data_IF_507629809332
#
_entry.id   IF_507629809332
#
_cell.length_a   1.000
_cell.length_b   1.000
_cell.length_c   1.000
_cell.angle_alpha   90.00
_cell.angle_beta   90.00
_cell.angle_gamma   90.00
#
_symmetry.space_group_name_H-M   'P 1'
#
loop_
_entity.id
_entity.type
_entity.pdbx_description
1 polymer ?
#
# COMPACT_ATOMS: atom_id res chain seq x y z
N UNK A 1 3.38 -8.82 14.75
CA UNK A 1 4.89 -9.47 14.11
C UNK A 1 4.78 -8.97 12.69
N UNK A 2 3.77 -8.40 11.69
CA UNK A 2 3.61 -8.25 10.64
C UNK A 2 4.47 -7.43 10.60
N UNK A 3 4.43 -6.03 11.47
CA UNK A 3 4.93 -4.45 11.55
C UNK A 3 6.80 -4.93 11.83
N UNK A 4 7.24 -5.66 12.38
CA UNK A 4 8.74 -6.07 12.29
C UNK A 4 9.06 -6.62 10.99
N UNK A 5 8.63 -7.14 10.00
CA UNK A 5 8.47 -7.77 8.82
C UNK A 5 8.93 -6.48 7.75
N UNK A 6 7.21 -6.12 7.82
CA UNK A 6 7.42 -4.49 7.03
C UNK A 6 8.85 -3.57 6.95
N UNK A 7 9.06 -3.65 8.54
CA UNK A 7 10.46 -2.68 8.67
C UNK A 7 11.89 -3.03 8.73
N UNK A 8 11.99 -4.89 8.45
CA UNK A 8 12.81 -5.21 8.48
C UNK A 8 13.97 -5.23 6.86
N UNK A 9 12.48 -5.19 5.83
CA UNK A 9 13.05 -5.50 4.61
C UNK A 9 14.01 -3.90 4.11
N UNK A 10 13.45 -2.99 4.10
CA UNK A 10 14.19 -1.63 4.25
C UNK A 10 15.86 -1.95 4.75
N UNK A 11 15.76 -2.26 5.89
CA UNK A 11 17.47 -2.32 6.75
C UNK A 11 18.11 -3.50 5.63
N UNK A 12 17.51 -4.72 5.71
CA UNK A 12 18.16 -5.40 4.73
C UNK A 12 18.40 -5.55 3.23
N UNK A 13 17.39 -4.38 2.87
CA UNK A 13 17.69 -4.38 1.38
C UNK A 13 19.22 -2.95 1.24
N UNK A 14 18.84 -1.78 2.56
CA UNK A 14 20.44 -1.35 2.19
C UNK A 14 21.58 -1.79 3.28
N UNK A 15 21.80 -2.67 3.64
CA UNK A 15 22.38 -3.44 3.69
C UNK A 15 23.51 -4.85 2.95
N UNK A 16 22.40 -5.32 2.13
CA UNK A 16 22.47 -5.98 1.01
C UNK A 16 23.53 -4.88 -0.18
N UNK A 17 22.58 -3.86 -0.41
CA UNK A 17 22.78 -2.51 -1.49
C UNK A 17 24.50 -2.03 -0.91
N UNK A 18 24.95 -1.89 0.26
CA UNK A 18 26.46 -1.65 0.81
C UNK A 18 27.15 -2.46 0.73
N UNK A 19 26.91 -3.82 0.56
CA UNK A 19 27.67 -5.17 0.77
C UNK A 19 28.19 -5.55 -0.70
N UNK A 20 26.74 -5.15 -1.68
CA UNK A 20 27.04 -5.69 -3.20
C UNK A 20 28.22 -4.09 -3.77
N UNK A 21 27.88 -3.18 -3.51
CA UNK A 21 28.29 -2.00 -4.06
C UNK A 21 29.87 -1.89 -4.44
N UNK A 22 30.22 -2.57 -4.13
CA UNK A 22 31.74 -2.96 -4.94
C UNK A 22 32.12 -3.87 -6.40
N UNK A 23 30.62 -4.47 -6.41
CA UNK A 23 30.58 -5.01 -7.92
C UNK A 23 29.84 -4.40 -9.02
N UNK A 24 28.93 -3.74 -8.84
CA UNK A 24 27.91 -3.00 -9.49
C UNK A 24 28.25 -2.02 -9.75
N UNK A 25 29.20 -1.08 -10.28
CA UNK A 25 29.29 0.47 -10.86
C UNK A 25 28.38 0.29 -12.00
N UNK A 26 27.71 -0.84 -12.46
CA UNK A 26 27.39 -0.27 -13.76
C UNK A 26 25.71 -0.83 -13.95
N UNK A 27 24.64 0.30 -13.43
CA UNK A 27 23.29 0.17 -13.66
C UNK A 27 23.12 1.39 -13.60
N UNK A 28 22.08 2.25 -14.21
CA UNK A 28 20.64 3.26 -14.35
C UNK A 28 19.77 2.94 -13.67
N UNK A 29 19.84 1.81 -12.58
CA UNK A 29 18.55 1.71 -12.05
C UNK A 29 18.13 2.28 -10.77
N UNK A 30 17.17 2.16 -9.87
CA UNK A 30 16.92 2.81 -8.76
C UNK A 30 18.02 2.55 -7.24
N UNK A 31 18.18 1.16 -8.02
CA UNK A 31 19.04 0.45 -6.53
C UNK A 31 20.63 0.97 -6.86
N UNK A 32 21.04 1.12 -7.55
CA UNK A 32 22.34 2.25 -8.47
C UNK A 32 22.48 3.65 -7.47
N UNK A 33 21.57 4.09 -7.58
CA UNK A 33 21.04 5.10 -6.92
C UNK A 33 20.43 5.67 -5.49
N UNK A 34 20.76 4.08 -5.21
CA UNK A 34 20.71 3.75 -3.48
C UNK A 34 22.15 4.31 -2.64
N UNK A 35 22.91 4.40 -3.38
CA UNK A 35 24.51 4.69 -3.53
C UNK A 35 24.95 6.14 -3.34
N UNK A 36 24.14 6.76 -3.81
CA UNK A 36 24.40 8.05 -4.06
C UNK A 36 23.37 9.01 -2.88
N UNK A 37 22.22 8.53 -2.49
CA UNK A 37 21.44 9.22 -1.88
C UNK A 37 20.08 8.44 -0.56
N UNK A 38 20.68 8.33 0.55
CA UNK A 38 19.90 7.33 1.30
C UNK A 38 18.64 7.52 1.25
N UNK A 39 17.96 8.43 0.92
CA UNK A 39 16.28 8.21 0.69
C UNK A 39 15.61 7.71 -0.29
N UNK A 40 16.81 7.28 -1.54
CA UNK A 40 16.47 5.72 -2.24
C UNK A 40 15.95 4.87 -1.69
N UNK A 41 16.41 4.16 -0.44
CA UNK A 41 16.04 3.23 0.49
C UNK A 41 14.86 2.79 0.45
N UNK A 42 14.13 3.95 1.30
CA UNK A 42 12.54 3.38 1.21
C UNK A 42 11.69 3.06 0.00
N UNK A 43 12.56 4.32 -1.19
CA UNK A 43 11.54 4.25 -2.31
C UNK A 43 11.59 2.90 -3.27
N UNK A 44 13.13 2.50 -3.01
CA UNK A 44 12.98 1.22 -3.16
C UNK A 44 12.64 0.03 -2.52
N UNK A 45 12.70 -0.03 -1.35
CA UNK A 45 12.08 -1.49 -0.34
C UNK A 45 10.41 -0.97 -1.03
N UNK A 46 10.08 0.31 -1.06
CA UNK A 46 8.40 0.01 -1.42
C UNK A 46 8.64 -0.78 -2.88
N UNK A 47 9.20 -1.09 -3.66
CA UNK A 47 8.89 -1.60 -5.18
C UNK A 47 8.75 -2.85 -4.58
N UNK A 48 9.21 -3.57 -3.64
CA UNK A 48 9.63 -4.64 -3.32
C UNK A 48 8.04 -4.96 -2.29
N UNK A 49 7.98 -4.15 -1.67
CA UNK A 49 6.66 -4.35 -0.55
C UNK A 49 5.43 -4.01 -0.95
N UNK A 50 5.72 -3.55 -2.24
CA UNK A 50 3.78 -3.20 -2.79
C UNK A 50 3.67 -4.33 -3.63
N UNK A 51 4.70 -4.93 -3.88
CA UNK A 51 4.58 -6.58 -4.85
C UNK A 51 3.62 -7.53 -3.67
N UNK A 52 4.25 -7.44 -2.68
CA UNK A 52 3.55 -8.86 -1.27
C UNK A 52 3.18 -8.44 -0.79
N UNK A 53 4.44 -7.69 0.29
CA UNK A 53 4.07 -7.58 2.20
C UNK A 53 3.09 -6.44 2.29
N UNK A 54 3.14 -5.40 1.74
CA UNK A 54 1.96 -4.17 1.79
C UNK A 54 0.51 -4.68 1.99
N UNK A 55 0.39 -4.95 0.55
CA UNK A 55 -0.88 -5.67 0.47
C UNK A 55 -1.32 -6.76 1.21
N UNK A 56 -0.50 -7.66 2.06
CA UNK A 56 -0.81 -9.21 2.71
C UNK A 56 -1.16 -8.09 4.33
N UNK A 57 -0.40 -7.04 4.54
CA UNK A 57 -0.82 -6.72 5.69
C UNK A 57 -2.05 -6.18 5.51
N UNK A 58 -2.28 -5.32 4.78
CA UNK A 58 -3.77 -4.89 4.89
C UNK A 58 -5.00 -6.02 4.45
N UNK A 59 -4.55 -7.14 3.81
CA UNK A 59 -5.35 -7.78 3.61
C UNK A 59 -5.77 -8.98 4.80
N UNK A 60 -4.83 -9.36 5.59
CA UNK A 60 -4.95 -9.37 7.03
C UNK A 60 -5.95 -8.45 7.77
N UNK A 61 -5.98 -7.17 7.85
CA UNK A 61 -6.16 -6.23 8.67
C UNK A 61 -7.34 -6.00 7.96
N UNK A 62 -7.82 -5.94 6.94
CA UNK A 62 -9.17 -6.10 6.44
C UNK A 62 -10.20 -7.05 6.28
N UNK A 63 -9.67 -8.23 6.03
CA UNK A 63 -10.34 -9.32 6.50
C UNK A 63 -11.15 -9.98 8.00
N UNK A 64 -10.19 -9.19 8.55
CA UNK A 64 -10.34 -10.06 9.91
C UNK A 64 -11.60 -8.43 10.97
N UNK A 65 -11.60 -7.56 9.48
CA UNK A 65 -12.27 -6.21 10.29
C UNK A 65 -13.67 -6.63 10.64
N UNK A 66 -14.32 -7.32 9.93
CA UNK A 66 -16.08 -7.52 10.25
C UNK A 66 -15.89 -9.42 10.61
N UNK A 67 -15.14 -10.17 10.03
CA UNK A 67 -15.09 -11.23 9.66
C UNK A 67 -14.53 -11.81 10.98
N UNK A 68 -13.88 -11.59 11.70
CA UNK A 68 -13.10 -11.46 12.73
C UNK A 68 -14.48 -11.60 14.14
N UNK A 69 -14.77 -10.24 13.67
CA UNK A 69 -15.78 -10.16 15.45
C UNK A 69 -16.88 -11.23 15.20
N UNK A 70 -17.43 -11.08 13.67
CA UNK A 70 -18.20 -12.64 13.56
C UNK A 70 -17.70 -13.62 14.10
N UNK A 71 -16.67 -14.20 13.45
CA UNK A 71 -16.10 -15.95 14.20
C UNK A 71 -16.23 -15.40 15.71
N UNK A 72 -15.71 -14.32 16.37
CA UNK A 72 -15.88 -13.93 17.70
C UNK A 72 -16.87 -14.09 18.16
N UNK A 73 -17.98 -14.17 17.96
CA UNK A 73 -19.35 -13.41 18.02
C UNK A 73 -20.01 -12.24 19.20
N UNK A 74 -18.53 -11.60 18.98
CA UNK A 74 -19.13 -10.08 19.60
C UNK A 74 -19.36 -9.30 18.66
N UNK A 75 -19.67 -9.88 17.56
CA UNK A 75 -20.62 -8.72 16.74
C UNK A 75 -21.85 -8.06 17.03
N UNK A 76 -22.56 -9.77 17.75
CA UNK A 76 -24.08 -9.35 18.00
C UNK A 76 -23.85 -8.36 19.56
N UNK A 77 -22.50 -7.98 20.12
CA UNK A 77 -22.60 -6.92 21.59
C UNK A 77 -21.99 -5.66 20.68
N UNK A 78 -21.28 -5.37 19.63
CA UNK A 78 -21.41 -4.05 18.56
C UNK A 78 -23.11 -3.64 18.36
N UNK A 79 -23.80 -4.90 18.15
CA UNK A 79 -25.01 -4.33 17.21
C UNK A 79 -25.89 -4.04 18.55
N UNK A 80 -26.08 -4.28 20.08
CA UNK A 80 -26.60 -4.14 20.75
C UNK A 80 -26.15 -2.31 21.09
N UNK A 81 -25.42 -1.86 21.51
CA UNK A 81 -24.73 -0.77 21.61
C UNK A 81 -25.66 0.04 20.43
N UNK A 82 -26.63 1.44 20.65
CA UNK A 82 -27.61 1.98 19.86
C UNK A 82 -26.44 3.25 19.11
N UNK A 83 -25.16 2.64 18.08
CA UNK A 83 -24.44 3.02 17.38
C UNK A 83 -25.34 2.50 15.67
N UNK A 84 -25.42 3.34 14.86
CA UNK A 84 -25.59 3.04 13.38
C UNK A 84 -24.77 1.96 13.07
N UNK A 85 -25.33 1.24 11.90
CA UNK A 85 -24.52 0.06 11.02
C UNK A 85 -23.64 0.90 10.44
N UNK A 86 -23.60 2.10 9.44
CA UNK A 86 -23.45 3.22 8.54
C UNK A 86 -21.92 3.73 9.52
N UNK A 87 -22.20 3.92 10.56
CA UNK A 87 -21.04 4.46 11.74
C UNK A 87 -20.15 3.25 11.96
N UNK A 88 -20.54 2.13 12.54
CA UNK A 88 -19.42 1.62 12.74
C UNK A 88 -19.07 1.01 11.36
N UNK A 89 -18.96 0.70 10.06
CA UNK A 89 -18.50 0.53 8.70
C UNK A 89 -17.77 1.77 8.80
N UNK A 90 -17.89 2.93 8.91
CA UNK A 90 -17.34 4.08 8.52
C UNK A 90 -16.20 4.16 9.13
N UNK A 91 -15.81 3.69 10.74
CA UNK A 91 -15.31 4.23 12.06
C UNK A 91 -14.44 2.61 11.50
N UNK A 92 -14.37 1.84 11.02
CA UNK A 92 -14.04 0.29 11.01
C UNK A 92 -12.97 0.54 9.74
N UNK A 93 -13.86 1.16 8.14
CA UNK A 93 -12.66 1.42 7.16
C UNK A 93 -11.56 3.18 6.98
N UNK A 94 -11.88 4.41 8.15
CA UNK A 94 -10.96 4.89 8.62
C UNK A 94 -9.99 3.99 9.39
N UNK A 95 -10.47 3.50 10.38
CA UNK A 95 -9.15 2.39 10.84
C UNK A 95 -8.13 2.02 9.95
N UNK A 96 -8.62 0.90 9.18
CA UNK A 96 -8.11 0.13 7.65
C UNK A 96 -7.45 1.53 7.23
N UNK A 97 -7.78 2.78 6.91
CA UNK A 97 -7.19 3.59 6.42
C UNK A 97 -5.66 4.21 7.05
N UNK A 98 -6.19 4.37 8.31
CA UNK A 98 -4.74 4.46 9.47
C UNK A 98 -3.80 3.46 9.67
N UNK A 99 -4.32 2.03 9.55
CA UNK A 99 -3.53 0.67 9.55
C UNK A 99 -2.69 0.98 8.02
N UNK A 100 -3.04 1.31 6.71
CA UNK A 100 -2.54 1.40 5.50
C UNK A 100 -1.20 2.83 5.02
N UNK A 101 -1.91 3.81 5.95
CA UNK A 101 -1.24 4.84 6.60
C UNK A 101 0.16 4.76 7.65
N UNK A 102 -0.04 3.77 8.68
CA UNK A 102 1.42 3.45 9.52
C UNK A 102 1.96 2.30 8.81
N UNK A 103 1.59 1.20 7.79
CA UNK A 103 2.01 0.61 7.02
C UNK A 103 2.93 1.08 6.19
N UNK A 104 3.01 1.98 5.65
CA UNK A 104 3.88 2.57 4.86
C UNK A 104 4.71 3.29 5.70
N UNK A 105 4.44 4.08 6.69
CA UNK A 105 5.40 4.79 7.50
C UNK A 105 6.50 3.78 8.11
N UNK A 106 5.70 2.60 8.56
CA UNK A 106 6.92 1.41 8.92
C UNK A 106 7.96 0.85 8.10
N UNK A 107 7.79 1.16 6.46
CA UNK A 107 9.01 1.10 5.81
C UNK A 107 9.12 2.17 5.42
N UNK A 108 8.49 3.31 5.24
CA UNK A 108 9.40 4.77 5.02
C UNK A 108 10.39 5.14 5.96
N UNK A 109 9.92 5.29 7.77
CA UNK A 109 10.50 6.30 8.68
C UNK A 109 12.03 5.11 8.70
N UNK A 110 12.01 3.58 9.23
CA UNK A 110 13.47 2.98 8.74
C UNK A 110 14.60 2.56 7.80
N UNK A 111 13.79 3.40 6.58
CA UNK A 111 14.51 3.41 5.43
C UNK A 111 15.12 4.05 5.62
N UNK A 112 14.13 5.73 5.59
CA UNK A 112 15.26 6.52 5.63
C UNK A 112 15.88 6.74 6.80
N UNK A 113 15.60 6.65 7.79
CA UNK A 113 16.70 6.35 8.67
C UNK A 113 18.42 5.46 8.36
N UNK A 114 18.09 4.48 7.97
CA UNK A 114 19.24 3.49 7.79
C UNK A 114 19.71 4.17 6.39
N UNK A 115 19.03 4.54 5.43
CA UNK A 115 19.83 4.94 3.95
C UNK A 115 20.09 5.82 4.27
N UNK A 116 19.92 6.89 5.56
CA UNK A 116 20.52 8.12 5.60
C UNK A 116 22.11 7.59 6.36
N UNK A 117 21.67 7.08 7.58
CA UNK A 117 22.75 6.43 8.22
C UNK A 117 24.02 5.73 7.43
N UNK A 118 23.57 5.01 6.18
CA UNK A 118 24.31 4.10 5.34
C UNK A 118 25.58 4.87 4.23
N UNK A 119 24.59 5.53 3.74
CA UNK A 119 25.19 6.47 2.04
C UNK A 119 24.94 7.82 2.17
N UNK A 120 24.14 8.58 3.97
CA UNK A 120 24.55 9.87 3.32
C UNK A 120 22.80 10.90 3.00
N UNK A 121 22.73 12.26 3.77
CA UNK A 121 22.04 13.20 3.24
C UNK A 121 22.43 14.14 2.11
N UNK A 122 21.87 14.23 1.24
CA UNK A 122 22.51 15.40 0.06
C UNK A 122 21.27 15.62 -1.12
N UNK A 123 21.69 15.78 -1.81
CA UNK A 123 20.88 16.25 -3.32
C UNK A 123 20.41 14.85 -3.85
N UNK A 124 19.64 14.83 -4.37
CA UNK A 124 18.88 13.79 -4.50
C UNK A 124 18.89 13.56 -6.35
N UNK A 125 19.58 13.05 -7.17
CA UNK A 125 19.39 12.90 -8.45
C UNK A 125 17.89 12.46 -8.76
N UNK A 126 17.16 12.92 -9.72
CA UNK A 126 15.79 12.69 -10.70
C UNK A 126 16.22 11.44 -11.57
N UNK A 127 15.17 10.60 -11.76
CA UNK A 127 15.27 10.15 -13.15
C UNK A 127 14.51 10.67 -14.32
N UNK A 128 15.12 12.23 -14.68
CA UNK A 128 15.46 12.95 -15.39
C UNK A 128 16.07 13.52 -15.67
N UNK A 129 17.36 13.49 -14.72
CA UNK A 129 18.76 14.01 -14.71
C UNK A 129 18.68 15.08 -13.69
N UNK A 130 17.96 15.77 -13.47
CA UNK A 130 17.99 16.57 -12.74
C UNK A 130 18.42 16.34 -11.04
N UNK A 131 18.68 17.49 -10.14
CA UNK A 131 19.20 17.21 -8.74
C UNK A 131 18.32 17.89 -8.15
N UNK A 132 17.57 17.12 -6.93
CA UNK A 132 16.52 17.80 -6.19
C UNK A 132 17.23 18.53 -4.92
N UNK A 133 17.33 19.43 -3.98
CA UNK A 133 17.40 20.05 -3.19
C UNK A 133 16.81 18.56 -1.63
N UNK A 134 17.57 18.64 -0.90
CA UNK A 134 17.28 17.51 0.10
C UNK A 134 15.63 17.92 0.70
N UNK A 135 15.53 18.63 0.76
CA UNK A 135 14.28 19.42 1.62
C UNK A 135 13.39 19.20 0.01
N UNK A 136 13.14 19.19 -1.03
CA UNK A 136 12.27 18.68 -2.09
C UNK A 136 12.41 16.82 -2.09
N UNK A 137 13.51 16.55 -1.83
CA UNK A 137 13.72 14.95 -1.75
C UNK A 137 12.97 13.98 -0.80
N UNK A 138 12.23 15.11 0.59
CA UNK A 138 11.46 14.45 1.72
C UNK A 138 10.72 15.29 1.33
N UNK A 139 10.06 16.21 0.75
CA UNK A 139 8.53 16.22 0.19
C UNK A 139 7.95 15.13 -0.78
N UNK A 140 8.96 15.21 -1.78
CA UNK A 140 8.77 14.27 -2.78
C UNK A 140 8.55 12.53 -2.05
N UNK A 141 9.39 11.93 -1.32
CA UNK A 141 8.84 10.70 -0.01
C UNK A 141 7.40 10.80 0.50
N UNK A 142 7.10 12.39 1.12
CA UNK A 142 6.33 12.39 1.70
C UNK A 142 4.77 12.09 0.52
N UNK A 143 5.05 12.70 -0.40
CA UNK A 143 3.90 11.91 -1.65
C UNK A 143 3.83 11.21 -2.26
N UNK A 144 4.86 10.44 -2.15
CA UNK A 144 5.00 9.03 -2.46
C UNK A 144 4.35 8.37 -1.07
N UNK A 145 4.65 8.23 0.11
CA UNK A 145 4.03 7.76 0.92
C UNK A 145 2.60 7.79 1.26
N UNK A 146 1.67 9.18 1.26
CA UNK A 146 0.50 9.30 0.91
C UNK A 146 -0.35 8.60 -0.15
N UNK A 147 0.32 8.93 -1.68
CA UNK A 147 -0.28 8.28 -3.04
C UNK A 147 -0.07 6.54 -3.20
N UNK A 148 1.18 5.77 -2.08
CA UNK A 148 0.89 4.83 -1.37
C UNK A 148 -0.19 4.26 -0.39
N UNK A 149 -0.40 5.05 0.60
CA UNK A 149 -1.46 5.05 1.22
C UNK A 149 -2.72 4.66 0.66
N UNK A 150 -3.00 6.43 -0.26
CA UNK A 150 -4.31 6.22 -1.21
C UNK A 150 -4.83 5.06 -1.62
N UNK A 151 -3.75 4.01 -2.25
CA UNK A 151 -3.74 3.28 -3.41
C UNK A 151 -3.88 1.85 -2.45
N UNK A 152 -3.24 1.56 -1.22
CA UNK A 152 -3.75 0.19 -0.25
C UNK A 152 -5.18 0.34 0.77
N UNK A 153 -5.57 1.95 0.72
CA UNK A 153 -6.96 2.29 1.25
C UNK A 153 -7.50 2.25 0.45
N UNK A 154 -7.98 2.10 -1.02
CA UNK A 154 -8.82 1.19 -2.03
C UNK A 154 -8.58 -0.24 -1.92
N UNK A 155 -7.61 -1.24 -1.71
CA UNK A 155 -7.23 -2.80 -1.15
C UNK A 155 -7.67 -2.58 -0.18
N UNK A 156 -8.03 -1.76 0.63
CA UNK A 156 -8.08 -2.34 2.38
C UNK A 156 -10.50 -2.19 1.72
N UNK A 157 -10.83 -1.22 1.32
CA UNK A 157 -12.25 -1.07 0.65
C UNK A 157 -12.32 -2.40 0.14
N UNK A 158 -11.93 -2.77 -0.95
CA UNK A 158 -12.07 -4.46 -1.51
C UNK A 158 -12.32 -5.10 -0.15
N UNK A 159 -11.00 -5.74 0.66
CA UNK A 159 -11.31 -6.37 1.88
C UNK A 159 -12.07 -6.10 2.80
N UNK A 160 -12.58 -5.61 2.99
CA UNK A 160 -13.73 -4.42 4.29
C UNK A 160 -14.92 -5.07 3.63
N UNK A 161 -15.25 -5.17 1.92
CA UNK A 161 -16.35 -5.33 1.56
C UNK A 161 -16.50 -7.47 1.60
N UNK A 162 -15.45 -7.54 0.82
CA UNK A 162 -14.79 -9.19 1.19
C UNK A 162 -15.20 -9.50 3.01
N UNK A 163 -14.81 -9.22 3.85
CA UNK A 163 -14.76 -9.40 5.05
C UNK A 163 -16.48 -9.63 5.42
N UNK A 164 -17.29 -8.90 4.83
CA UNK A 164 -19.39 -8.61 4.92
C UNK A 164 -19.60 -10.18 4.49
N UNK A 165 -18.85 -10.59 3.77
CA UNK A 165 -19.75 -12.00 3.27
C UNK A 165 -19.46 -12.88 4.07
N UNK A 166 -18.09 -13.65 4.77
CA UNK A 166 -17.58 -14.29 5.05
C UNK A 166 -17.38 -14.19 6.33
N UNK A 167 -17.78 -15.01 7.57
CA UNK A 167 -17.81 -15.14 9.24
C UNK A 167 -15.95 -16.13 9.61
N UNK A 168 -15.49 -15.82 8.03
CA UNK A 168 -13.88 -16.58 8.32
C UNK A 168 -13.00 -15.65 8.03
N UNK A 169 -12.05 -15.19 9.43
CA UNK A 169 -11.10 -14.06 8.53
C UNK A 169 -10.05 -14.47 7.64
N UNK A 170 -9.60 -15.78 8.02
CA UNK A 170 -8.41 -16.13 7.15
C UNK A 170 -9.11 -16.56 5.85
N UNK A 171 -10.57 -17.01 5.89
CA UNK A 171 -10.92 -16.97 4.26
C UNK A 171 -11.17 -15.24 3.33
N UNK A 172 -11.58 -14.40 4.30
CA UNK A 172 -11.30 -13.13 3.79
C UNK A 172 -10.14 -12.60 3.21
N UNK A 173 -8.58 -12.68 4.45
CA UNK A 173 -7.93 -12.20 4.07
C UNK A 173 -7.06 -12.90 2.40
N UNK A 174 -7.17 -14.17 2.69
CA UNK A 174 -6.87 -15.00 1.38
C UNK A 174 -7.46 -14.34 0.12
N UNK A 175 -8.99 -14.21 0.27
CA UNK A 175 -9.71 -13.87 -1.19
C UNK A 175 -9.30 -12.56 -1.17
N UNK A 176 -8.69 -11.31 -0.70
CA UNK A 176 -8.35 -10.01 -1.11
C UNK A 176 -6.39 -10.55 -1.53
N UNK A 177 -6.09 -11.68 -1.14
CA UNK A 177 -4.47 -11.82 -1.65
C UNK A 177 -4.84 -12.46 -3.13
N UNK A 178 -5.76 -13.39 -3.06
CA UNK A 178 -6.10 -14.12 -4.64
C UNK A 178 -6.35 -12.54 -5.87
N UNK A 179 -7.20 -11.91 -5.36
CA UNK A 179 -7.54 -10.36 -6.32
C UNK A 179 -6.23 -10.04 -6.22
N UNK A 180 -5.28 -9.41 -5.26
CA UNK A 180 -4.03 -9.24 -5.84
C UNK A 180 -3.48 -9.33 -6.71
N UNK A 181 -2.87 -11.11 -6.49
CA UNK A 181 -2.07 -11.70 -7.03
C UNK A 181 -2.59 -11.89 -8.61
N UNK A 182 -4.03 -12.32 -8.89
CA UNK A 182 -4.76 -12.18 -9.79
C UNK A 182 -4.24 -11.20 -10.83
N UNK A 183 -4.50 -10.20 -10.30
CA UNK A 183 -4.30 -8.32 -10.90
C UNK A 183 -3.02 -8.36 -11.45
N UNK A 184 -1.95 -8.79 -10.43
CA UNK A 184 -0.48 -8.65 -11.11
C UNK A 184 -0.32 -9.36 -11.99
N UNK A 185 -0.94 -10.98 -12.03
CA UNK A 185 -0.78 -11.29 -13.51
C UNK A 185 -1.65 -10.92 -14.64
N UNK A 186 -2.55 -10.66 -14.46
CA UNK A 186 -3.14 -9.75 -15.49
C UNK A 186 -2.26 -8.69 -16.00
N UNK A 187 -1.99 -7.97 -15.26
CA UNK A 187 -0.82 -6.98 -15.77
C UNK A 187 0.28 -7.48 -16.82
N UNK A 188 0.66 -8.97 -16.48
CA UNK A 188 1.71 -9.53 -17.00
C UNK A 188 1.16 -9.77 -18.38
N UNK A 189 0.33 -9.86 -18.82
CA UNK A 189 -0.95 -10.19 -20.33
C UNK A 189 -0.72 -9.44 -20.84
N UNK A 190 0.05 -9.02 -22.01
CA UNK A 190 -0.19 -7.66 -22.84
C UNK A 190 -1.21 -7.70 -23.47
N UNK A 191 -1.87 -9.22 -23.74
CA UNK A 191 -2.99 -8.65 -24.92
C UNK A 191 -4.55 -8.67 -24.13
N UNK A 192 -4.16 -7.91 -22.74
CA UNK A 192 -5.22 -7.76 -21.79
C UNK A 192 -4.62 -6.24 -21.26
N UNK A 193 -4.13 -5.69 -22.09
CA UNK A 193 -3.70 -4.12 -21.42
C UNK A 193 -5.13 -3.30 -21.70
N UNK A 194 -6.17 -3.64 -22.40
CA UNK A 194 -7.14 -2.63 -22.09
C UNK A 194 -8.29 -2.62 -21.08
N UNK A 195 -7.21 -3.76 -19.94
CA UNK A 195 -7.49 -3.73 -18.65
C UNK A 195 -6.70 -3.35 -17.81
N UNK A 196 -6.01 -3.19 -18.25
CA UNK A 196 -4.70 -2.39 -17.35
C UNK A 196 -5.24 -1.26 -16.15
N UNK A 197 -5.70 0.22 -17.03
CA UNK A 197 -6.10 0.86 -16.42
C UNK A 197 -7.44 0.73 -15.66
N UNK A 198 -8.03 -0.38 -15.21
CA UNK A 198 -8.68 -0.76 -14.46
C UNK A 198 -8.39 -1.58 -12.86
N UNK A 199 -6.97 -1.83 -13.14
CA UNK A 199 -6.27 -2.88 -11.85
C UNK A 199 -5.80 -1.84 -11.15
N UNK A 200 -5.95 -2.21 -9.57
CA UNK A 200 -5.03 -1.05 -8.71
C UNK A 200 -3.35 -1.55 -8.73
N UNK A 201 -2.77 -2.73 -9.20
CA UNK A 201 -1.68 -2.91 -9.01
C UNK A 201 -0.85 -2.23 -9.79
N UNK A 202 -1.43 -2.02 -11.00
CA UNK A 202 -1.13 -0.95 -12.40
C UNK A 202 -0.43 0.37 -11.83
N UNK A 203 -1.49 0.90 -11.06
CA UNK A 203 -1.29 1.95 -10.65
C UNK A 203 -0.61 2.38 -9.42
N UNK A 204 -0.14 1.53 -8.64
CA UNK A 204 0.38 1.16 -7.52
C UNK A 204 2.43 1.68 -8.16
N UNK A 205 2.99 1.24 -8.81
CA UNK A 205 4.06 1.61 -9.41
C UNK A 205 4.03 2.90 -9.82
N UNK A 206 3.09 3.78 -9.73
CA UNK A 206 2.64 4.77 -10.51
C UNK A 206 3.42 6.37 -9.61
N UNK A 207 3.76 5.72 -8.20
CA UNK A 207 4.44 6.74 -7.34
C UNK A 207 5.95 7.16 -7.83
N UNK A 208 6.70 6.27 -8.81
CA UNK A 208 7.81 6.91 -9.48
C UNK A 208 8.03 8.01 -10.50
N UNK A 209 6.98 8.10 -10.70
CA UNK A 209 6.54 9.44 -11.46
C UNK A 209 6.60 11.07 -10.73
N UNK A 210 6.74 10.60 -9.15
CA UNK A 210 7.20 11.58 -8.17
C UNK A 210 8.64 11.65 -8.50
N UNK A 211 9.49 10.87 -9.06
CA UNK A 211 11.19 10.98 -8.87
C UNK A 211 11.16 11.89 -10.18
N UNK A 212 10.17 12.19 -10.83
CA UNK A 212 11.05 12.88 -12.50
C UNK A 212 10.67 14.23 -12.10
N UNK A 213 11.37 14.99 -12.57
CA UNK A 213 11.53 16.12 -12.39
C UNK A 213 11.67 17.18 -14.02
N UNK A 214 10.43 17.83 -14.40
CA UNK A 214 9.53 18.05 -13.58
C UNK A 214 8.24 16.96 -13.41
N UNK A 215 7.24 16.94 -12.18
CA UNK A 215 6.95 15.47 -11.84
C UNK A 215 5.78 14.99 -13.20
N UNK A 216 5.80 13.82 -13.92
CA UNK A 216 4.54 13.64 -14.85
C UNK A 216 3.71 13.02 -13.73
N UNK A 217 2.30 14.15 -13.48
CA UNK A 217 1.20 14.03 -13.32
C UNK A 217 0.08 13.16 -13.56
N UNK A 218 0.06 12.50 -14.86
CA UNK A 218 -0.99 12.15 -15.82
C UNK A 218 -1.25 10.45 -14.95
N UNK A 219 0.09 9.83 -14.50
CA UNK A 219 -0.39 8.53 -14.09
C UNK A 219 -0.50 8.73 -12.79
N UNK A 220 -0.28 9.54 -11.83
CA UNK A 220 -0.46 9.24 -10.29
C UNK A 220 -1.83 9.76 -10.67
N UNK A 221 -2.13 10.90 -11.27
CA UNK A 221 -3.53 11.43 -10.99
C UNK A 221 -4.66 10.30 -11.32
N UNK A 222 -4.07 9.71 -12.65
CA UNK A 222 -5.29 8.27 -12.90
C UNK A 222 -5.12 7.23 -11.97
N UNK A 223 -4.59 7.31 -11.45
CA UNK A 223 -4.09 6.05 -10.10
C UNK A 223 -5.00 6.39 -8.86
N UNK A 224 -5.14 7.53 -8.58
CA UNK A 224 -5.72 8.06 -7.38
C UNK A 224 -7.36 8.28 -7.58
N UNK A 225 -7.31 8.55 -9.21
CA UNK A 225 -8.87 8.61 -9.68
C UNK A 225 -9.85 7.26 -9.50
N UNK A 226 -9.15 6.30 -9.92
CA UNK A 226 -9.09 5.07 -9.50
C UNK A 226 -9.21 4.71 -7.99
N UNK A 227 -8.24 4.60 -7.37
CA UNK A 227 -8.58 4.40 -5.93
C UNK A 227 -9.87 5.12 -5.63
N UNK A 228 -10.16 6.00 -5.52
CA UNK A 228 -11.30 6.98 -5.33
C UNK A 228 -12.34 6.30 -5.59
N UNK A 229 -12.49 5.75 -6.87
CA UNK A 229 -13.52 5.18 -7.39
C UNK A 229 -13.46 3.60 -6.99
N UNK A 230 -12.76 2.67 -6.66
CA UNK A 230 -12.84 1.46 -5.58
C UNK A 230 -12.98 1.38 -4.57
N UNK A 231 -12.43 2.82 -3.67
CA UNK A 231 -12.72 3.19 -2.60
C UNK A 231 -14.41 3.34 -2.22
N UNK A 232 -14.75 4.04 -3.11
CA UNK A 232 -16.49 4.55 -2.88
C UNK A 232 -17.55 3.48 -3.32
N UNK A 233 -17.07 2.42 -4.27
CA UNK A 233 -17.52 1.30 -4.82
C UNK A 233 -17.89 0.13 -3.65
N UNK A 234 -16.90 0.33 -3.40
CA UNK A 234 -16.25 -1.23 -2.19
C UNK A 234 -16.70 -1.00 -1.12
N UNK A 235 -16.43 0.17 -0.62
CA UNK A 235 -17.41 1.04 0.61
C UNK A 235 -18.86 0.53 0.47
N UNK A 236 -19.63 1.14 -0.66
CA UNK A 236 -20.91 1.31 -0.83
C UNK A 236 -21.61 0.24 -0.61
N UNK A 237 -20.61 -0.94 -1.25
CA UNK A 237 -21.39 -2.32 -1.49
C UNK A 237 -21.56 -3.49 0.06
N UNK A 238 -20.10 -2.99 0.84
CA UNK A 238 -19.48 -3.29 1.99
C UNK A 238 -20.94 -2.88 2.93
N UNK A 239 -21.30 -1.47 2.50
CA UNK A 239 -22.71 -0.30 3.40
C UNK A 239 -23.95 -1.60 3.02
N UNK A 240 -24.01 -1.93 1.75
CA UNK A 240 -25.37 -2.17 1.39
C UNK A 240 -25.65 -4.15 1.70
N UNK A 241 -24.53 -4.42 2.10
CA UNK A 241 -24.63 -6.15 2.54
C UNK A 241 -24.35 -5.70 3.58
N UNK A 242 -23.73 -4.82 4.42
CA UNK A 242 -23.77 -5.33 6.06
C UNK A 242 -25.33 -4.41 6.67
N UNK A 243 -25.81 -3.43 6.10
CA UNK A 243 -26.87 -2.93 6.20
C UNK A 243 -28.01 -3.97 6.73
N UNK A 244 -28.31 -4.65 5.24
CA UNK A 244 -29.02 -5.50 5.07
C UNK A 244 -29.26 -7.56 5.85
N UNK A 245 -27.89 -7.23 6.26
CA UNK A 245 -27.58 -8.74 7.18
C UNK A 245 -28.65 -8.77 8.37
N UNK A 246 -29.51 -9.64 8.42
CA UNK A 246 -29.76 -9.91 9.64
C UNK A 246 -28.98 -10.75 10.71
N UNK A 247 -28.95 -9.95 11.73
CA UNK A 247 -28.45 -10.63 13.16
C UNK A 247 -28.93 -11.53 14.20
N UNK A 248 -29.85 -12.50 13.42
CA UNK A 248 -30.98 -13.17 14.20
C UNK A 248 -30.34 -15.00 13.51
N UNK A 249 -29.35 -15.18 13.26
CA UNK A 249 -28.87 -16.51 13.21
C UNK A 249 -27.41 -16.57 14.01
#
# INVERSE_FOLDING_TARGET
>A
MGLLVLAAMPIILAIATKLTASDHRRGGDLMSSMTTNGLFVPLAAFMVEMTMFLPLAIAMLSGDSIAGEANLGTLRYLLTVPVSRTRLLAVKFASLCAGAFWGVLTVAIPGAIIGIALFGFGPMPTLSGSTLSAGEAVGRLVLVCLYLTAGLSALAAVGLFISTLTEQPIGASVAVMIVTIVSWILVGVPQLSWLHPWLLVDHWMAFQEFLRDPIAWDAPLAGLRLFALYAVVFWTLAWARFSGKDVTS
#
